data_IF_194276417654
#
_entry.id   IF_194276417654
#
_cell.length_a   1.000
_cell.length_b   1.000
_cell.length_c   1.000
_cell.angle_alpha   90.00
_cell.angle_beta   90.00
_cell.angle_gamma   90.00
#
_symmetry.space_group_name_H-M   'P 1'
#
loop_
_entity.id
_entity.type
_entity.pdbx_description
1 polymer ?
#
# COMPACT_ATOMS: atom_id res chain seq x y z
N UNK A 1 2.12 27.34 3.61
CA UNK A 1 0.72 27.29 3.80
C UNK A 1 -0.70 27.30 3.63
N UNK A 2 -0.97 27.76 1.85
CA UNK A 2 -2.44 26.94 0.82
C UNK A 2 -2.12 25.86 0.43
N UNK A 3 -1.04 24.96 0.25
CA UNK A 3 -0.83 23.81 -0.69
C UNK A 3 -1.69 22.64 0.63
N UNK A 4 -1.67 22.85 1.81
CA UNK A 4 -2.15 21.74 2.76
C UNK A 4 -3.69 22.03 2.84
N UNK A 5 -4.02 23.14 2.93
CA UNK A 5 -5.29 23.43 3.01
C UNK A 5 -6.15 22.61 1.79
N UNK A 6 -5.72 22.61 0.28
CA UNK A 6 -6.00 22.47 -0.61
C UNK A 6 -6.02 21.24 -0.96
N UNK A 7 -5.13 20.43 -0.40
CA UNK A 7 -4.84 18.97 -0.15
C UNK A 7 -5.94 18.33 1.28
N UNK A 8 -6.02 19.13 2.67
CA UNK A 8 -6.72 18.58 3.42
C UNK A 8 -8.51 18.81 3.30
N UNK A 9 -9.01 19.60 2.23
CA UNK A 9 -10.50 19.91 2.12
C UNK A 9 -10.62 18.42 1.03
N UNK A 10 -10.40 17.42 0.32
CA UNK A 10 -10.28 16.51 0.17
C UNK A 10 -10.15 15.23 0.72
N UNK A 11 -9.40 15.48 2.02
CA UNK A 11 -9.27 14.17 2.96
C UNK A 11 -10.21 14.14 3.89
N UNK A 12 -11.17 14.62 3.71
CA UNK A 12 -11.89 14.38 4.81
C UNK A 12 -12.77 12.89 4.73
N UNK A 13 -12.34 11.97 4.39
CA UNK A 13 -12.68 11.43 4.08
C UNK A 13 -12.13 9.96 4.53
N UNK A 14 -12.54 9.07 5.88
CA UNK A 14 -11.25 8.60 7.13
C UNK A 14 -10.93 7.62 6.25
N UNK A 15 -9.48 7.25 5.84
CA UNK A 15 -9.03 6.09 4.73
C UNK A 15 -7.66 5.54 5.86
N UNK A 16 -8.03 4.58 6.27
CA UNK A 16 -7.79 3.39 6.75
C UNK A 16 -7.35 1.87 6.47
N UNK A 17 -6.99 1.03 6.01
CA UNK A 17 -6.06 0.24 5.31
C UNK A 17 -6.00 -0.83 5.85
N UNK A 18 -6.26 -2.19 5.98
CA UNK A 18 -5.52 -3.39 6.86
C UNK A 18 -4.99 -4.36 5.89
N UNK A 19 -3.51 -4.69 6.68
CA UNK A 19 -3.01 -5.99 6.21
C UNK A 19 -2.59 -6.47 5.05
N UNK A 20 -1.50 -5.89 4.20
CA UNK A 20 -0.91 -6.16 3.14
C UNK A 20 0.58 -6.81 3.64
N UNK A 21 1.03 -7.76 2.80
CA UNK A 21 2.48 -7.89 2.90
C UNK A 21 3.24 -6.76 3.60
N UNK A 22 3.58 -6.24 4.49
CA UNK A 22 3.59 -4.88 5.22
C UNK A 22 2.56 -4.21 4.91
N UNK A 23 2.72 -2.81 4.70
CA UNK A 23 1.57 -2.05 4.64
C UNK A 23 1.86 -1.27 2.80
N UNK A 24 2.72 -1.49 2.02
CA UNK A 24 2.48 -1.61 0.90
C UNK A 24 1.43 -1.62 -0.22
N UNK A 25 0.37 -0.87 -0.88
CA UNK A 25 -0.73 -0.48 -1.72
C UNK A 25 -0.05 -0.29 -3.41
N UNK A 26 -0.73 -1.26 -4.14
CA UNK A 26 -0.68 -1.14 -5.35
C UNK A 26 -1.55 -1.05 -6.69
N UNK A 27 -2.80 -0.27 -5.86
CA UNK A 27 -3.98 0.03 -6.61
C UNK A 27 -4.00 1.43 -7.13
N UNK A 28 -3.36 1.51 -8.45
CA UNK A 28 -3.07 2.29 -8.95
C UNK A 28 -4.02 2.99 -10.14
N UNK A 29 -4.25 2.02 -10.68
CA UNK A 29 -6.10 2.29 -11.17
C UNK A 29 -6.63 0.79 -11.04
N UNK A 30 -8.45 1.48 -11.48
CA UNK A 30 -9.21 -0.39 -11.98
C UNK A 30 -8.64 -0.89 -13.06
N UNK A 31 -8.16 -0.65 -13.64
CA UNK A 31 -7.45 -1.46 -14.92
C UNK A 31 -6.25 -2.15 -14.39
N UNK A 32 -5.11 -1.62 -13.69
CA UNK A 32 -4.05 -2.14 -12.97
C UNK A 32 -4.22 -3.06 -12.23
N UNK A 33 -5.06 -2.32 -11.27
CA UNK A 33 -5.42 -3.60 -10.28
C UNK A 33 -6.34 -5.16 -10.91
N UNK A 34 -7.31 -4.82 -11.77
CA UNK A 34 -7.99 -5.69 -12.14
C UNK A 34 -6.73 -6.99 -12.76
N UNK A 35 -5.78 -6.71 -13.29
CA UNK A 35 -4.30 -7.43 -13.40
C UNK A 35 -3.42 -7.47 -12.69
N UNK A 36 -3.45 -6.93 -11.71
CA UNK A 36 -2.69 -7.80 -10.07
C UNK A 36 -1.75 -6.56 -10.30
N UNK A 37 -1.46 -5.55 -11.09
CA UNK A 37 -0.42 -5.13 -10.98
C UNK A 37 1.38 -5.76 -12.40
N UNK A 38 0.54 -7.18 -13.47
CA UNK A 38 0.63 -7.67 -14.46
C UNK A 38 1.24 -6.55 -15.19
N UNK A 39 1.67 -5.15 -15.82
CA UNK A 39 1.60 -4.31 -16.45
C UNK A 39 3.00 -3.84 -16.79
N UNK A 40 3.96 -4.80 -16.47
CA UNK A 40 5.02 -4.21 -16.22
C UNK A 40 6.10 -3.62 -17.71
N UNK A 41 5.15 -5.02 -18.77
CA UNK A 41 6.32 -4.84 -20.35
C UNK A 41 5.67 -3.63 -21.35
N UNK A 42 4.62 -3.39 -20.88
CA UNK A 42 3.20 -2.33 -21.48
C UNK A 42 2.27 -1.52 -20.66
N UNK A 43 2.33 -0.37 -20.75
CA UNK A 43 1.16 0.42 -20.68
C UNK A 43 -0.21 0.09 -20.81
N UNK A 44 -1.22 -0.37 -19.75
CA UNK A 44 -2.43 -0.37 -19.46
C UNK A 44 -3.44 1.36 -19.72
N UNK A 45 -2.79 2.39 -19.18
CA UNK A 45 -3.44 3.40 -18.97
C UNK A 45 -2.34 3.97 -17.98
N UNK A 46 -2.82 5.36 -17.46
CA UNK A 46 -1.56 6.43 -17.15
C UNK A 46 -1.42 5.77 -15.99
N UNK A 47 -2.08 5.06 -15.14
CA UNK A 47 -1.04 3.83 -14.12
C UNK A 47 0.28 3.62 -14.36
N UNK A 48 0.71 3.19 -15.48
CA UNK A 48 2.21 2.96 -16.00
C UNK A 48 3.27 3.98 -15.15
N UNK A 49 2.81 4.98 -15.03
CA UNK A 49 3.92 6.02 -14.05
C UNK A 49 4.12 5.75 -12.33
N UNK A 50 3.36 4.42 -12.16
CA UNK A 50 3.35 4.13 -10.87
C UNK A 50 3.80 2.55 -11.66
N UNK A 51 3.68 1.88 -12.07
CA UNK A 51 4.57 0.67 -12.47
C UNK A 51 5.63 0.29 -12.92
N UNK A 52 5.30 0.63 -14.23
CA UNK A 52 6.75 1.35 -14.87
C UNK A 52 7.01 2.50 -15.50
N UNK A 53 7.83 3.58 -15.24
CA UNK A 53 7.80 4.76 -15.86
C UNK A 53 8.59 4.45 -17.37
N UNK A 54 8.48 3.19 -17.68
CA UNK A 54 9.48 3.51 -19.34
C UNK A 54 7.92 3.46 -19.88
N UNK A 55 7.19 2.09 -19.47
CA UNK A 55 6.42 2.30 -20.52
C UNK A 55 4.87 3.77 -20.76
N UNK A 56 5.25 4.80 -19.91
CA UNK A 56 4.89 5.95 -20.60
C UNK A 56 4.99 6.40 -21.90
N UNK A 57 6.29 5.90 -22.24
CA UNK A 57 6.37 5.84 -23.77
C UNK A 57 5.42 5.80 -24.61
N UNK A 58 4.43 4.34 -24.54
CA UNK A 58 3.83 3.40 -25.18
C UNK A 58 2.24 4.42 -25.67
N UNK A 59 2.11 5.38 -24.63
CA UNK A 59 1.04 6.42 -24.43
C UNK A 59 1.35 7.40 -25.70
N UNK A 60 0.82 7.21 -26.70
CA UNK A 60 0.82 8.30 -27.79
C UNK A 60 -0.18 9.67 -27.62
N UNK A 61 -0.93 9.57 -27.11
CA UNK A 61 -1.84 10.61 -27.08
C UNK A 61 -1.66 11.20 -24.93
N UNK A 62 -2.33 12.55 -24.93
CA UNK A 62 -2.29 12.97 -23.49
C UNK A 62 -3.02 11.84 -23.19
N UNK A 63 -2.83 11.06 -21.84
CA UNK A 63 -3.59 10.36 -21.22
C UNK A 63 -3.96 10.84 -19.82
N UNK A 64 -5.34 11.13 -19.22
CA UNK A 64 -5.45 11.11 -18.00
C UNK A 64 -6.04 9.51 -17.64
N UNK A 65 -5.65 9.26 -16.24
CA UNK A 65 -6.13 8.27 -15.27
C UNK A 65 -7.11 8.85 -14.11
N UNK A 66 -8.14 8.64 -13.56
CA UNK A 66 -8.48 9.17 -12.27
C UNK A 66 -9.33 8.13 -12.03
N UNK A 67 -9.21 8.08 -10.26
CA UNK A 67 -10.88 7.00 -10.07
C UNK A 67 -10.20 6.53 -8.27
N UNK A 68 -10.78 5.43 -7.90
CA UNK A 68 -10.58 5.52 -6.89
C UNK A 68 -10.32 4.16 -6.50
N UNK A 69 -10.02 3.35 -5.41
CA UNK A 69 -10.50 2.02 -4.51
C UNK A 69 -10.59 1.89 -3.64
N UNK A 70 -11.46 0.91 -3.15
CA UNK A 70 -11.77 0.47 -1.50
C UNK A 70 -11.27 -0.31 -1.41
N UNK A 71 -11.09 -0.76 -0.02
CA UNK A 71 -10.67 -2.31 0.60
C UNK A 71 -11.70 -2.29 1.79
N UNK A 72 -11.89 -3.36 2.23
CA UNK A 72 -12.78 -3.84 3.58
C UNK A 72 -11.84 -5.01 4.03
N UNK A 73 -11.10 -4.98 4.66
CA UNK A 73 -10.07 -6.04 5.64
C UNK A 73 -11.03 -6.47 6.98
N UNK A 74 -10.73 -7.71 7.29
CA UNK A 74 -11.41 -8.80 8.08
C UNK A 74 -10.76 -9.24 8.76
N UNK A 75 -10.62 -9.74 9.75
CA UNK A 75 -9.59 -10.97 10.60
C UNK A 75 -10.26 -11.09 11.82
N UNK A 76 -10.18 -12.22 11.98
CA UNK A 76 -10.02 -12.75 13.64
C UNK A 76 -8.99 -12.96 14.06
N UNK A 77 -9.15 -12.44 15.10
CA UNK A 77 -7.76 -13.05 15.85
C UNK A 77 -7.39 -13.75 17.61
N UNK A 78 -6.79 -14.05 17.90
CA UNK A 78 -6.89 -14.64 19.16
C UNK A 78 -5.60 -14.82 20.04
N UNK A 79 -4.91 -13.69 21.13
CA UNK A 79 -4.13 -13.52 22.13
C UNK A 79 -3.98 -14.72 23.26
N UNK A 80 -3.00 -15.28 23.79
CA UNK A 80 -3.17 -15.90 25.01
C UNK A 80 -4.35 -17.10 25.25
N UNK A 81 -4.99 -17.79 26.43
CA UNK A 81 -5.73 -18.09 26.29
C UNK A 81 -7.64 -17.45 26.22
N UNK A 82 -7.46 -15.94 25.64
CA UNK A 82 -8.76 -15.37 25.75
C UNK A 82 -9.00 -16.09 24.54
N UNK A 83 -11.04 -15.81 24.61
CA UNK A 83 -11.40 -14.96 23.45
C UNK A 83 -10.97 -14.43 22.12
N UNK A 84 -11.59 -15.31 20.82
CA UNK A 84 -11.27 -14.78 19.58
C UNK A 84 -11.66 -13.16 19.49
N UNK A 85 -10.97 -12.07 19.44
CA UNK A 85 -11.46 -10.71 19.06
C UNK A 85 -11.39 -10.52 17.42
N UNK A 86 -12.80 -9.94 17.19
CA UNK A 86 -12.73 -9.07 15.76
C UNK A 86 -11.88 -7.69 15.37
N UNK A 87 -11.32 -8.34 13.96
CA UNK A 87 -10.43 -7.10 13.49
C UNK A 87 -11.46 -6.70 12.24
N UNK A 88 -11.99 -5.53 12.58
CA UNK A 88 -12.73 -4.81 11.67
C UNK A 88 -12.90 -3.01 11.67
N UNK A 89 -11.79 -2.11 10.72
CA UNK A 89 -11.39 -1.34 11.17
C UNK A 89 -12.42 -0.39 10.10
N UNK A 90 -13.18 -0.99 9.44
CA UNK A 90 -13.78 -0.33 8.25
C UNK A 90 -13.38 -0.65 6.94
N UNK A 91 -14.14 0.47 6.25
CA UNK A 91 -14.07 0.54 4.50
C UNK A 91 -13.06 1.40 4.50
N UNK A 92 -12.03 1.03 3.63
CA UNK A 92 -10.92 2.46 2.65
C UNK A 92 -11.35 3.11 1.67
N UNK A 93 -10.93 4.31 1.44
CA UNK A 93 -11.06 4.78 0.40
C UNK A 93 -9.71 5.39 -0.27
N UNK A 94 -9.27 4.60 -1.72
CA UNK A 94 -7.86 4.83 -2.01
C UNK A 94 -7.75 5.68 -3.35
N UNK A 95 -7.97 7.24 -3.18
CA UNK A 95 -8.19 7.38 -4.73
C UNK A 95 -6.84 7.85 -5.35
N UNK A 96 -6.71 8.18 -6.53
CA UNK A 96 -5.83 7.76 -7.39
C UNK A 96 -5.74 8.88 -8.89
N UNK A 97 -5.08 9.35 -9.22
CA UNK A 97 -4.66 10.44 -10.47
C UNK A 97 -3.67 10.60 -11.13
N UNK A 98 -3.24 9.93 -12.42
CA UNK A 98 -2.44 9.89 -13.21
C UNK A 98 -2.47 10.70 -14.43
N UNK A 99 -0.94 10.97 -14.84
CA UNK A 99 -1.26 12.17 -16.32
C UNK A 99 -0.03 11.50 -16.97
N UNK A 100 -0.55 11.10 -18.41
CA UNK A 100 1.32 10.88 -19.35
C UNK A 100 0.72 11.96 -19.66
N UNK A 101 1.80 12.30 -20.75
CA UNK A 101 1.98 13.50 -21.93
C UNK A 101 3.15 12.96 -23.05
N UNK A 102 2.98 12.94 -23.95
CA UNK A 102 3.89 12.26 -25.35
C UNK A 102 4.93 13.88 -25.31
N UNK A 103 6.00 14.12 -24.93
CA UNK A 103 6.76 15.33 -25.93
C UNK A 103 7.50 14.54 -26.85
N UNK A 104 8.30 15.86 -27.30
CA UNK A 104 8.99 15.69 -28.56
C UNK A 104 10.36 14.80 -28.17
N UNK A 105 10.91 14.34 -29.50
CA UNK A 105 11.94 13.40 -29.04
C UNK A 105 11.81 12.36 -28.58
N UNK A 106 10.84 11.33 -29.04
CA UNK A 106 10.43 10.21 -28.15
C UNK A 106 10.88 10.23 -26.66
N UNK A 107 9.77 11.35 -26.00
CA UNK A 107 10.04 11.47 -24.30
C UNK A 107 8.64 11.57 -24.16
N UNK A 108 8.15 11.17 -22.99
CA UNK A 108 7.09 11.08 -22.30
C UNK A 108 7.11 11.50 -20.62
N UNK A 109 6.50 12.51 -20.31
CA UNK A 109 6.35 13.12 -19.16
C UNK A 109 5.35 12.61 -18.29
N UNK A 110 5.58 11.97 -16.84
CA UNK A 110 4.67 11.43 -15.96
C UNK A 110 4.22 12.55 -14.95
N UNK A 111 3.01 11.91 -14.25
CA UNK A 111 2.64 12.43 -13.13
C UNK A 111 1.61 11.83 -12.54
N UNK A 112 1.83 11.25 -11.29
CA UNK A 112 0.63 10.26 -10.41
C UNK A 112 0.67 10.98 -9.34
N UNK A 113 -0.46 10.73 -8.37
CA UNK A 113 -1.13 11.07 -7.01
C UNK A 113 -1.79 9.85 -6.92
N UNK A 114 -0.70 9.36 -5.62
CA UNK A 114 -1.98 8.09 -4.97
C UNK A 114 -1.44 7.56 -3.46
N UNK A 115 -2.21 6.71 -2.85
CA UNK A 115 -1.28 5.85 -1.64
C UNK A 115 -0.77 5.04 -1.73
N UNK A 116 0.67 5.03 -1.61
CA UNK A 116 1.49 4.30 -1.63
C UNK A 116 1.67 3.17 -0.82
N UNK A 117 1.18 3.39 0.34
CA UNK A 117 1.34 2.74 2.21
C UNK A 117 0.47 3.09 2.43
N UNK A 118 -0.41 1.89 3.11
CA UNK A 118 -1.62 2.25 3.92
C UNK A 118 -1.72 1.28 4.99
N UNK A 119 -2.34 1.47 6.19
CA UNK A 119 -2.34 0.56 7.23
C UNK A 119 -3.93 0.55 8.15
N UNK A 120 -4.58 -0.42 8.25
CA UNK A 120 -5.88 0.10 9.49
C UNK A 120 -6.18 -1.85 10.26
N UNK A 121 -5.76 -1.60 11.44
CA UNK A 121 -6.16 -2.21 12.53
C UNK A 121 -7.05 -1.51 13.60
N UNK A 122 -8.32 -2.31 13.63
CA UNK A 122 -9.16 -1.52 14.97
C UNK A 122 -10.06 -2.70 15.63
N UNK A 123 -9.78 -3.26 16.40
CA UNK A 123 -9.71 -4.27 17.98
C UNK A 123 -11.32 -4.02 18.70
N UNK A 124 -11.74 -4.61 19.66
CA UNK A 124 -13.06 -4.37 20.68
C UNK A 124 -11.86 -3.77 22.03
N UNK A 125 -12.42 -2.84 22.43
CA UNK A 125 -11.87 -2.37 23.98
C UNK A 125 -11.51 -2.94 24.63
N UNK A 126 -12.29 -4.53 25.01
CA UNK A 126 -11.40 -5.73 25.85
C UNK A 126 -10.32 -6.57 25.30
N UNK A 127 -9.88 -5.97 23.94
CA UNK A 127 -8.48 -7.19 23.50
C UNK A 127 -7.73 -7.37 24.39
N UNK A 128 -7.10 -8.31 24.53
CA UNK A 128 -6.29 -9.09 25.52
C UNK A 128 -5.03 -8.00 25.20
N UNK A 129 -4.45 -7.69 23.90
CA UNK A 129 -3.61 -6.93 23.91
C UNK A 129 -3.75 -5.51 23.57
N UNK A 130 -4.57 -4.95 23.66
CA UNK A 130 -4.97 -3.24 24.04
C UNK A 130 -3.39 -2.79 24.56
N UNK A 131 -3.01 -3.12 25.02
CA UNK A 131 -1.92 -2.41 25.48
C UNK A 131 -0.68 -2.30 24.31
N UNK A 132 -0.83 -2.89 23.37
CA UNK A 132 0.27 -2.69 21.94
C UNK A 132 -0.73 -1.89 20.92
N UNK A 133 -1.96 -2.46 20.92
CA UNK A 133 -2.50 -1.10 20.06
C UNK A 133 -4.15 -1.78 20.14
N UNK A 134 -5.19 -0.93 20.06
CA UNK A 134 -6.48 -0.98 19.77
C UNK A 134 -6.74 -0.72 18.51
N UNK A 135 -6.21 0.62 17.90
CA UNK A 135 -6.06 1.20 16.31
C UNK A 135 -5.17 1.30 16.15
N UNK A 136 -4.80 1.15 15.19
CA UNK A 136 -3.69 1.47 13.96
C UNK A 136 -4.17 2.18 12.63
N UNK A 137 -3.30 3.43 12.01
CA UNK A 137 -3.84 3.84 11.31
C UNK A 137 -2.39 4.36 10.28
N UNK A 138 -2.32 3.86 9.44
CA UNK A 138 -1.19 4.61 8.88
C UNK A 138 -1.56 5.02 7.35
N UNK A 139 -1.36 6.50 7.02
CA UNK A 139 -1.87 6.86 5.65
C UNK A 139 -0.57 7.29 5.10
N UNK A 140 -0.48 7.22 3.78
CA UNK A 140 0.61 8.31 2.66
C UNK A 140 -0.27 8.74 1.51
N UNK A 141 0.69 9.33 1.18
CA UNK A 141 0.64 9.91 -0.35
C UNK A 141 1.58 10.09 -1.43
N UNK A 142 1.85 9.54 -1.79
CA UNK A 142 2.85 9.62 -3.34
C UNK A 142 2.70 10.67 -4.58
N UNK A 143 3.52 12.09 -4.55
CA UNK A 143 3.75 12.59 -5.44
C UNK A 143 4.61 11.98 -6.68
N UNK A 144 4.68 11.80 -7.70
CA UNK A 144 5.71 10.78 -8.79
C UNK A 144 5.64 11.62 -10.25
N UNK A 145 6.04 12.95 -10.36
CA UNK A 145 6.81 12.68 -11.68
C UNK A 145 7.73 12.06 -12.18
N UNK A 146 7.79 11.51 -13.53
CA UNK A 146 8.88 10.77 -13.87
C UNK A 146 9.06 11.19 -15.68
N UNK A 147 10.29 10.99 -16.34
CA UNK A 147 10.64 11.03 -17.13
C UNK A 147 10.65 9.97 -17.82
N UNK A 148 10.40 9.55 -18.72
CA UNK A 148 10.43 8.09 -19.93
C UNK A 148 11.27 8.59 -21.24
N UNK A 149 11.81 7.85 -21.77
CA UNK A 149 12.87 8.00 -23.10
C UNK A 149 12.85 6.77 -24.01
N UNK A 150 11.89 7.02 -24.78
CA UNK A 150 12.21 5.93 -26.50
C UNK A 150 13.70 5.43 -26.92
N UNK A 151 14.26 4.94 -26.11
CA UNK A 151 15.53 4.50 -26.39
C UNK A 151 15.86 4.04 -28.41
N UNK A 152 14.91 3.34 -28.74
CA UNK A 152 14.70 2.48 -29.86
C UNK A 152 13.57 2.38 -29.99
N UNK A 153 12.62 1.82 -30.93
CA UNK A 153 11.27 1.18 -31.07
C UNK A 153 10.93 0.40 -30.49
N UNK A 154 11.91 -0.67 -29.63
CA UNK A 154 11.81 -1.25 -28.89
C UNK A 154 12.21 -1.38 -27.20
N UNK A 155 13.29 -0.78 -27.30
CA UNK A 155 13.33 0.05 -26.13
C UNK A 155 13.63 1.06 -25.49
N UNK A 156 12.60 1.27 -23.90
CA UNK A 156 12.54 2.38 -23.43
C UNK A 156 12.84 2.16 -22.00
N UNK A 157 13.02 3.71 -21.28
CA UNK A 157 13.45 3.62 -20.16
C UNK A 157 12.58 4.80 -19.53
N UNK A 158 12.65 4.79 -17.71
CA UNK A 158 12.06 5.43 -17.79
C UNK A 158 12.51 6.44 -16.16
N UNK A 159 12.44 7.17 -15.21
CA UNK A 159 12.88 7.28 -14.20
C UNK A 159 12.14 8.76 -13.74
N UNK A 160 11.83 8.13 -12.45
CA UNK A 160 11.92 9.92 -11.41
C UNK A 160 11.70 9.99 -10.01
N UNK A 161 11.36 11.04 -9.34
CA UNK A 161 11.80 10.94 -7.76
C UNK A 161 10.02 10.68 -7.12
N UNK A 162 9.99 10.29 -6.46
CA UNK A 162 8.85 9.75 -5.66
C UNK A 162 8.68 10.75 -4.43
N UNK A 163 7.51 12.09 -3.88
CA UNK A 163 7.58 12.62 -2.92
C UNK A 163 6.33 12.25 -1.78
N UNK A 164 6.70 11.41 -1.18
CA UNK A 164 6.50 10.83 -0.13
C UNK A 164 5.45 11.58 1.09
N UNK A 165 4.38 12.06 1.19
CA UNK A 165 4.07 12.34 2.43
C UNK A 165 3.35 11.24 3.91
N UNK A 166 2.96 11.19 4.46
CA UNK A 166 3.21 10.26 5.50
C UNK A 166 2.37 10.22 6.58
N UNK A 167 1.29 9.71 7.26
CA UNK A 167 0.75 10.44 8.32
C UNK A 167 0.89 8.44 9.01
N UNK A 168 0.63 8.99 10.19
CA UNK A 168 0.25 8.04 11.31
C UNK A 168 -0.36 8.05 12.45
N UNK A 169 -0.83 7.33 13.20
CA UNK A 169 -1.91 7.66 14.12
C UNK A 169 -2.23 5.73 15.19
N UNK A 170 -2.17 5.80 15.87
CA UNK A 170 -2.39 5.07 16.84
C UNK A 170 -3.01 5.17 18.12
N UNK A 171 -3.73 4.12 18.86
CA UNK A 171 -4.79 4.06 20.13
C UNK A 171 -4.11 3.08 20.62
N UNK A 172 -3.24 3.00 22.01
CA UNK A 172 -3.78 1.66 22.72
C UNK A 172 -4.00 2.03 24.21
N UNK A 173 -3.64 1.11 25.10
CA UNK A 173 -4.03 0.92 26.23
C UNK A 173 -2.56 0.27 27.40
N UNK A 174 -1.65 1.26 27.17
CA UNK A 174 -0.98 0.93 28.56
C UNK A 174 -0.66 0.51 29.99
N UNK A 175 -0.32 -0.66 30.46
CA UNK A 175 -0.74 -0.80 32.23
C UNK A 175 0.78 -0.60 32.72
N UNK A 176 0.05 -0.20 33.35
CA UNK A 176 1.10 0.54 35.12
C UNK A 176 0.79 -0.01 35.84
N UNK A 177 1.72 -0.14 37.16
CA UNK A 177 1.64 -0.23 38.53
C UNK A 177 0.37 0.34 39.32
N UNK A 178 0.16 1.77 38.81
CA UNK A 178 -1.26 1.97 39.07
C UNK A 178 -2.70 2.23 38.31
N UNK A 179 -2.61 1.37 37.54
CA UNK A 179 -4.10 1.17 36.11
C UNK A 179 -3.53 1.33 35.08
N UNK A 180 -4.27 1.27 34.30
CA UNK A 180 -4.10 1.80 32.82
C UNK A 180 -4.27 3.19 32.49
N UNK A 181 -3.69 3.93 31.44
CA UNK A 181 -3.72 4.69 30.88
C UNK A 181 -4.53 5.18 29.21
N UNK A 182 -4.91 5.48 28.85
CA UNK A 182 -5.35 5.60 27.20
C UNK A 182 -4.59 6.27 26.58
N UNK A 183 -3.78 5.91 25.99
CA UNK A 183 -2.72 6.46 25.14
C UNK A 183 -2.68 6.64 23.09
N UNK A 184 -2.83 8.08 22.70
CA UNK A 184 -3.07 8.51 21.65
C UNK A 184 -1.52 8.74 20.92
N UNK A 185 -1.45 8.13 19.85
CA UNK A 185 0.52 8.41 19.75
C UNK A 185 0.10 9.01 17.88
N UNK A 186 0.48 9.85 17.49
CA UNK A 186 0.25 10.50 16.34
C UNK A 186 1.30 11.51 15.81
N UNK A 187 1.69 11.51 13.95
CA UNK A 187 2.09 12.33 13.46
C UNK A 187 2.56 12.61 11.74
N UNK A 188 2.80 13.31 11.71
CA UNK A 188 3.33 13.08 10.38
C UNK A 188 4.62 13.35 10.08
N UNK A 189 4.73 13.50 8.44
CA UNK A 189 6.83 13.94 8.26
C UNK A 189 6.54 15.46 7.69
N UNK A 190 6.07 16.14 8.03
CA UNK A 190 5.50 17.82 7.94
C UNK A 190 5.84 17.95 6.28
N UNK A 191 6.95 17.96 5.92
CA UNK A 191 7.82 18.04 4.65
C UNK A 191 7.15 16.04 3.94
N UNK A 192 7.59 16.65 2.53
CA UNK A 192 7.65 15.18 1.63
C UNK A 192 9.09 14.44 1.83
N UNK A 193 9.27 12.99 2.42
CA UNK A 193 10.65 12.27 2.00
C UNK A 193 10.88 12.04 0.97
N UNK A 194 12.07 11.77 0.09
CA UNK A 194 12.25 11.95 -0.94
C UNK A 194 12.34 10.27 -1.53
N UNK A 195 12.12 9.74 -1.92
CA UNK A 195 12.75 7.81 -2.68
C UNK A 195 12.79 8.35 -4.14
N UNK A 196 12.81 7.34 -4.78
CA UNK A 196 13.08 7.81 -6.52
C UNK A 196 12.73 6.15 -7.07
N UNK A 197 12.31 6.23 -8.15
CA UNK A 197 12.26 4.84 -8.92
C UNK A 197 12.43 4.91 -10.63
N UNK A 198 13.24 3.89 -10.85
CA UNK A 198 13.80 3.65 -12.44
C UNK A 198 13.47 2.50 -13.29
N UNK A 199 12.63 2.47 -14.47
CA UNK A 199 12.01 1.64 -15.24
C UNK A 199 12.47 0.94 -16.26
N UNK A 200 12.86 0.13 -17.00
CA UNK A 200 12.93 -0.35 -18.17
C UNK A 200 11.79 -1.30 -18.87
N UNK A 201 11.77 -1.23 -19.83
CA UNK A 201 10.74 -2.00 -21.16
C UNK A 201 11.58 -1.91 -21.99
N UNK A 202 11.26 -3.74 -22.59
CA UNK A 202 11.79 -4.26 -23.80
C UNK A 202 10.66 -4.75 -24.93
N UNK A 203 10.59 -4.56 -25.85
CA UNK A 203 9.42 -5.42 -26.78
C UNK A 203 10.72 -6.55 -27.26
N UNK A 204 10.55 -7.35 -27.10
CA UNK A 204 11.25 -8.83 -27.56
C UNK A 204 10.60 -9.25 -28.92
N UNK A 205 9.20 -9.26 -29.25
CA UNK A 205 8.76 -9.24 -30.49
C UNK A 205 7.00 -8.46 -30.56
N UNK A 206 6.61 -7.74 -31.62
CA UNK A 206 5.35 -7.42 -31.39
C UNK A 206 4.32 -7.77 -30.27
N UNK A 207 4.19 -9.25 -29.96
CA UNK A 207 3.38 -9.55 -29.24
C UNK A 207 3.83 -9.93 -27.85
N UNK A 208 5.36 -9.85 -27.37
CA UNK A 208 5.45 -9.89 -26.28
C UNK A 208 6.68 -8.58 -25.95
N UNK A 209 6.48 -8.19 -24.88
CA UNK A 209 7.33 -7.45 -23.92
C UNK A 209 7.70 -7.91 -22.76
N UNK A 210 8.51 -7.32 -22.10
CA UNK A 210 9.29 -7.34 -20.44
C UNK A 210 9.28 -6.39 -20.20
N UNK A 211 9.12 -6.20 -18.65
CA UNK A 211 9.94 -4.69 -18.09
C UNK A 211 10.51 -5.18 -16.82
N UNK A 212 11.19 -4.19 -16.21
CA UNK A 212 11.85 -4.04 -14.79
C UNK A 212 11.77 -2.95 -14.10
N UNK A 213 11.46 -2.70 -12.86
CA UNK A 213 11.20 -1.42 -12.34
C UNK A 213 12.19 -1.71 -11.22
N UNK A 214 12.53 -0.66 -10.17
CA UNK A 214 13.37 -0.66 -8.95
C UNK A 214 12.61 0.69 -8.39
N UNK A 215 12.04 0.66 -7.10
CA UNK A 215 11.73 1.55 -6.55
C UNK A 215 12.51 1.66 -5.52
N UNK A 216 13.57 2.48 -4.43
CA UNK A 216 14.37 3.06 -3.78
C UNK A 216 13.78 2.97 -2.38
N UNK A 217 14.43 2.65 -1.38
CA UNK A 217 13.95 2.74 -0.19
C UNK A 217 13.59 4.06 0.35
N UNK A 218 12.67 4.80 1.29
CA UNK A 218 12.49 5.95 1.48
C UNK A 218 12.57 5.99 3.36
N UNK A 219 13.36 6.80 3.51
CA UNK A 219 13.42 7.46 5.20
C UNK A 219 12.42 8.45 5.60
N UNK A 220 11.41 8.04 6.48
CA UNK A 220 10.05 8.77 6.35
C UNK A 220 10.59 9.39 8.19
N UNK A 221 10.53 10.73 8.28
CA UNK A 221 11.05 11.15 9.33
C UNK A 221 9.60 12.01 10.17
N UNK A 222 8.80 11.25 10.81
CA UNK A 222 7.79 11.59 11.31
C UNK A 222 7.95 11.97 13.00
N UNK A 223 7.35 12.89 12.70
CA UNK A 223 7.01 13.96 13.96
C UNK A 223 5.42 14.28 14.72
N UNK A 224 5.52 14.40 15.89
CA UNK A 224 4.12 13.88 16.06
C UNK A 224 3.90 14.34 17.71
N UNK A 225 3.15 13.67 18.45
CA UNK A 225 2.71 14.05 19.86
C UNK A 225 2.12 12.78 20.31
N UNK A 226 2.28 12.25 22.00
CA UNK A 226 1.79 11.30 22.29
C UNK A 226 0.63 11.76 23.52
N UNK A 227 -0.27 11.72 23.44
CA UNK A 227 -1.20 12.20 24.89
C UNK A 227 -1.76 11.07 25.52
N UNK A 228 -1.91 11.35 26.76
CA UNK A 228 -2.33 9.85 27.68
C UNK A 228 -2.91 10.22 28.57
N UNK A 229 -4.18 9.76 29.03
CA UNK A 229 -5.47 10.02 29.45
C UNK A 229 -5.39 8.93 30.68
N UNK A 230 -5.59 9.48 31.86
CA UNK A 230 -5.55 8.77 33.14
C UNK A 230 -6.64 7.75 32.87
N UNK A 231 -6.82 6.33 32.92
CA UNK A 231 -8.41 5.51 33.24
C UNK A 231 -8.36 5.77 34.98
N UNK A 232 -7.66 5.49 35.55
CA UNK A 232 -7.81 5.68 36.87
C UNK A 232 -6.73 6.77 37.58
N UNK A 233 -7.59 7.73 38.81
CA UNK A 233 -6.90 8.89 39.23
C UNK A 233 -5.22 8.31 39.62
N UNK A 234 -5.08 7.26 40.14
CA UNK A 234 -3.56 6.74 40.57
C UNK A 234 -2.77 6.86 39.02
N UNK A 235 -3.11 6.57 38.04
CA UNK A 235 -2.37 6.52 36.58
C UNK A 235 -1.72 8.01 36.40
N UNK A 236 -2.47 8.82 36.76
CA UNK A 236 -2.09 10.38 36.28
C UNK A 236 -1.46 10.77 36.08
N UNK A 237 -0.33 10.37 37.19
CA UNK A 237 0.93 11.23 37.01
C UNK A 237 1.83 10.69 36.19
N UNK A 238 1.77 9.26 35.54
CA UNK A 238 1.98 8.06 34.67
C UNK A 238 1.85 8.39 33.55
N UNK A 239 0.59 8.97 33.22
CA UNK A 239 -0.10 9.25 31.80
C UNK A 239 0.48 10.61 31.57
N UNK A 240 0.76 11.53 32.62
CA UNK A 240 1.35 12.90 32.72
C UNK A 240 2.48 13.17 31.96
N UNK A 241 3.44 12.17 32.56
CA UNK A 241 4.72 12.03 32.42
C UNK A 241 5.25 11.33 30.75
N UNK A 242 4.07 10.75 29.90
CA UNK A 242 4.22 9.82 29.24
C UNK A 242 3.74 10.78 28.05
N UNK A 243 3.16 12.14 28.27
CA UNK A 243 2.67 12.77 27.35
C UNK A 243 3.51 13.75 26.93
N UNK A 244 3.58 13.92 25.52
CA UNK A 244 4.55 15.03 25.09
C UNK A 244 4.84 14.76 23.40
N UNK A 245 5.74 15.55 23.04
CA UNK A 245 6.63 14.81 21.69
C UNK A 245 7.08 13.77 21.12
N UNK A 246 6.92 13.41 19.88
CA UNK A 246 6.92 12.35 19.72
C UNK A 246 7.89 12.12 18.41
N UNK A 247 8.84 11.55 18.50
CA UNK A 247 9.44 11.46 17.12
C UNK A 247 9.70 10.00 16.50
N UNK A 248 10.08 9.25 15.52
CA UNK A 248 10.61 8.20 14.84
C UNK A 248 10.91 8.55 13.19
N UNK A 249 12.17 7.77 13.36
CA UNK A 249 12.37 7.50 12.04
C UNK A 249 12.27 6.04 11.27
N UNK A 250 11.40 6.28 10.23
CA UNK A 250 10.68 4.84 9.68
C UNK A 250 11.58 4.90 8.18
N UNK A 251 12.31 3.67 7.90
CA UNK A 251 12.95 3.12 6.50
C UNK A 251 12.13 2.43 5.74
N UNK A 252 10.67 3.06 4.75
CA UNK A 252 10.42 2.37 3.52
C UNK A 252 10.91 1.21 2.43
N UNK A 253 10.53 0.18 2.42
CA UNK A 253 11.34 -0.54 2.13
C UNK A 253 11.64 -0.51 0.70
N UNK A 254 13.10 -0.83 0.00
CA UNK A 254 13.29 -0.85 -1.70
C UNK A 254 12.05 -1.78 -2.24
N UNK A 255 12.18 -1.78 -3.38
CA UNK A 255 11.56 -3.11 -4.19
C UNK A 255 11.85 -3.12 -5.80
N UNK A 256 12.54 -4.37 -6.13
CA UNK A 256 12.16 -4.63 -7.79
C UNK A 256 10.74 -5.89 -7.87
N UNK A 257 10.59 -5.03 -9.05
CA UNK A 257 9.51 -5.86 -9.81
C UNK A 257 9.62 -6.18 -11.25
N UNK A 258 10.08 -7.63 -11.53
CA UNK A 258 9.91 -7.55 -13.36
C UNK A 258 9.01 -8.72 -13.94
N UNK A 259 8.37 -7.82 -14.88
CA UNK A 259 7.50 -8.97 -15.68
C UNK A 259 7.31 -8.76 -17.34
N UNK A 260 6.44 -9.68 -17.93
CA UNK A 260 5.95 -9.57 -19.47
C UNK A 260 4.52 -9.10 -19.51
N UNK A 261 4.23 -8.62 -20.69
CA UNK A 261 3.21 -9.11 -21.01
C UNK A 261 2.83 -9.63 -22.66
N UNK A 262 2.13 -10.57 -22.99
CA UNK A 262 2.51 -11.54 -24.39
C UNK A 262 0.57 -11.15 -24.69
N UNK A 263 0.74 -10.68 -25.75
CA UNK A 263 -0.41 -11.06 -27.23
C UNK A 263 -0.16 -12.55 -26.99
N UNK A 264 -1.38 -13.13 -26.83
CA UNK A 264 -1.23 -14.65 -27.05
C UNK A 264 -2.17 -14.82 -28.36
N UNK A 265 -2.89 -14.24 -28.62
CA UNK A 265 -3.94 -13.50 -29.93
C UNK A 265 -4.09 -12.03 -30.00
N UNK A 266 -5.25 -11.72 -30.94
CA UNK A 266 -5.09 -10.67 -31.34
C UNK A 266 -6.36 -9.58 -29.95
N UNK A 267 -6.92 -11.09 -29.47
CA UNK A 267 -8.47 -10.59 -28.19
C UNK A 267 -7.69 -11.31 -27.09
N UNK A 268 -6.62 -11.99 -26.84
CA UNK A 268 -6.33 -12.94 -25.77
C UNK A 268 -5.01 -12.61 -25.54
N UNK A 269 -4.79 -11.78 -23.85
CA UNK A 269 -3.60 -10.95 -23.65
C UNK A 269 -3.35 -11.81 -21.91
N UNK A 270 -1.85 -11.71 -21.95
CA UNK A 270 -1.45 -12.56 -20.76
C UNK A 270 0.01 -11.61 -19.80
N UNK A 271 -0.23 -11.51 -18.68
CA UNK A 271 0.72 -10.77 -18.03
C UNK A 271 1.05 -11.52 -16.80
N UNK A 272 2.09 -11.50 -16.55
CA UNK A 272 2.96 -12.17 -15.12
C UNK A 272 3.78 -11.33 -14.79
N UNK A 273 4.17 -11.12 -13.19
CA UNK A 273 5.21 -10.45 -12.71
C UNK A 273 5.92 -11.00 -11.57
N UNK A 274 6.63 -11.10 -10.87
CA UNK A 274 7.53 -10.99 -9.73
C UNK A 274 7.80 -10.03 -9.54
N UNK A 275 7.61 -10.01 -7.94
CA UNK A 275 8.39 -8.55 -7.51
C UNK A 275 9.25 -8.96 -6.36
N UNK A 276 9.85 -8.49 -5.72
CA UNK A 276 10.68 -8.49 -4.04
C UNK A 276 10.56 -7.49 -3.36
N UNK A 277 10.03 -7.50 -2.30
CA UNK A 277 10.40 -6.06 -1.28
C UNK A 277 10.90 -6.27 0.02
N UNK A 278 11.61 -5.42 0.19
CA UNK A 278 12.66 -5.64 1.27
C UNK A 278 12.41 -5.17 2.62
N UNK A 279 11.29 -5.93 2.90
CA UNK A 279 10.68 -5.48 4.51
C UNK A 279 11.38 -5.43 5.81
N UNK A 280 12.47 -6.16 5.36
CA UNK A 280 13.77 -6.95 6.77
C UNK A 280 14.28 -5.50 6.88
N UNK A 281 14.55 -3.87 5.98
CA UNK A 281 15.07 -3.01 6.78
C UNK A 281 13.46 -2.11 7.63
N UNK A 282 12.54 -2.76 8.20
CA UNK A 282 12.07 -2.31 8.80
C UNK A 282 11.70 -2.44 9.82
N UNK A 283 12.82 -3.38 10.32
CA UNK A 283 13.26 -4.35 11.32
C UNK A 283 13.04 -3.80 12.91
N UNK A 284 13.21 -2.07 13.56
CA UNK A 284 13.35 -1.82 14.17
C UNK A 284 12.49 -0.55 14.30
N UNK A 285 11.65 0.37 14.89
CA UNK A 285 11.11 1.74 15.04
C UNK A 285 11.81 2.14 16.69
N UNK A 286 12.37 3.16 16.45
CA UNK A 286 13.32 3.94 17.32
C UNK A 286 12.45 5.10 17.52
N UNK A 287 11.30 5.36 18.88
CA UNK A 287 10.74 6.50 19.12
C UNK A 287 11.50 6.70 20.31
N UNK A 288 11.22 8.24 20.09
CA UNK A 288 11.21 9.38 21.18
C UNK A 288 10.26 9.55 21.28
N UNK A 289 9.92 9.50 22.57
CA UNK A 289 8.24 9.29 23.32
C UNK A 289 8.69 10.49 24.58
N UNK A 290 8.61 11.87 24.64
CA UNK A 290 8.45 12.59 25.70
C UNK A 290 10.06 12.79 26.12
N UNK A 291 11.07 12.15 25.46
CA UNK A 291 12.34 12.21 25.92
C UNK A 291 12.52 10.56 26.21
N UNK A 292 11.93 9.80 26.08
CA UNK A 292 12.12 8.41 26.59
C UNK A 292 11.84 7.70 25.28
N UNK A 293 13.50 7.15 25.07
CA UNK A 293 13.69 6.17 23.80
C UNK A 293 13.22 4.70 24.10
N UNK A 294 12.05 4.32 23.05
CA UNK A 294 11.51 3.02 22.99
C UNK A 294 11.35 2.58 21.97
N UNK A 295 12.63 1.41 21.77
CA UNK A 295 12.45 0.58 20.55
C UNK A 295 11.35 -0.38 20.03
N UNK A 296 10.70 -0.98 19.23
CA UNK A 296 10.19 -1.76 18.51
C UNK A 296 10.30 -2.56 18.04
N UNK A 297 11.05 -3.87 18.25
CA UNK A 297 11.70 -4.87 17.13
C UNK A 297 10.14 -5.57 16.66
N UNK A 298 10.44 -5.44 15.23
CA UNK A 298 9.15 -5.76 14.72
C UNK A 298 9.90 -6.87 13.65
N UNK A 299 10.97 -7.04 13.46
CA UNK A 299 11.83 -8.19 12.60
C UNK A 299 11.24 -8.89 11.53
N UNK A 300 11.25 -7.83 10.71
CA UNK A 300 10.12 -8.67 9.39
C UNK A 300 11.25 -9.20 8.43
N UNK A 301 10.69 -9.74 7.31
CA UNK A 301 11.24 -10.46 6.64
C UNK A 301 10.52 -9.58 5.20
N UNK A 302 12.06 -9.91 4.24
CA UNK A 302 11.52 -9.79 2.84
C UNK A 302 10.42 -10.28 2.06
N UNK A 303 9.66 -9.95 1.54
CA UNK A 303 8.47 -10.40 0.58
C UNK A 303 8.42 -10.47 -0.35
N UNK A 304 8.00 -11.83 -0.94
CA UNK A 304 7.70 -11.96 -2.56
C UNK A 304 6.20 -12.19 -3.09
N UNK A 305 5.94 -11.21 -4.23
CA UNK A 305 4.46 -11.31 -5.13
C UNK A 305 4.90 -12.06 -5.89
N UNK A 306 3.62 -12.52 -6.82
CA UNK A 306 4.15 -13.16 -7.65
C UNK A 306 2.69 -13.09 -8.40
N UNK A 307 2.17 -13.31 -9.63
CA UNK A 307 0.80 -12.68 -10.68
C UNK A 307 0.82 -13.09 -11.97
N UNK A 308 -0.32 -13.95 -12.23
CA UNK A 308 -0.89 -13.58 -13.78
C UNK A 308 -1.93 -13.11 -13.98
N UNK A 309 -1.72 -12.63 -15.12
CA UNK A 309 -3.48 -11.80 -15.60
C UNK A 309 -3.99 -11.95 -16.88
N UNK A 310 -4.70 -12.68 -17.00
CA UNK A 310 -5.28 -13.11 -18.38
C UNK A 310 -5.99 -11.80 -18.47
N UNK A 311 -6.13 -11.45 -19.77
CA UNK A 311 -7.26 -10.46 -20.22
C UNK A 311 -8.13 -10.78 -21.56
N UNK A 312 -9.45 -10.58 -22.31
CA UNK A 312 -9.84 -10.85 -23.12
C UNK A 312 -10.77 -9.71 -23.63
N UNK A 313 -10.23 -9.29 -25.29
CA UNK A 313 -10.87 -8.35 -25.66
C UNK A 313 -12.42 -9.25 -26.15
N UNK A 314 -13.55 -9.48 -25.83
CA UNK A 314 -14.34 -10.08 -26.30
C UNK A 314 -15.73 -9.57 -26.73
N UNK A 315 -15.52 -8.18 -27.06
CA UNK A 315 -16.33 -7.14 -27.78
C UNK A 315 -14.98 -6.34 -28.14
N UNK A 316 -15.73 -5.16 -29.04
CA UNK A 316 -15.03 -4.27 -29.94
C UNK A 316 -14.30 -3.16 -28.70
N UNK A 317 -15.27 -2.73 -27.78
CA UNK A 317 -15.30 -2.23 -26.89
C UNK A 317 -14.85 -2.32 -25.33
N UNK A 318 -15.31 -3.91 -25.46
CA UNK A 318 -15.13 -4.46 -23.90
C UNK A 318 -13.77 -5.32 -23.45
N UNK A 319 -13.42 -5.47 -22.84
CA UNK A 319 -12.38 -5.98 -21.89
C UNK A 319 -12.89 -6.88 -20.56
N UNK A 320 -12.70 -8.16 -20.41
CA UNK A 320 -12.69 -8.57 -19.06
C UNK A 320 -11.16 -9.44 -18.70
N UNK A 321 -11.01 -8.69 -17.79
CA UNK A 321 -9.93 -8.93 -16.86
C UNK A 321 -9.88 -10.03 -15.56
N UNK A 322 -8.89 -10.55 -15.46
CA UNK A 322 -8.74 -11.28 -14.06
C UNK A 322 -7.25 -11.66 -14.09
N UNK A 323 -7.19 -11.27 -12.26
CA UNK A 323 -5.63 -11.79 -12.17
C UNK A 323 -5.73 -12.88 -10.77
N UNK A 324 -4.75 -13.29 -10.50
CA UNK A 324 -4.00 -14.21 -9.27
C UNK A 324 -2.68 -13.82 -8.71
N UNK A 325 -3.14 -13.42 -7.88
CA UNK A 325 -1.56 -12.75 -6.96
C UNK A 325 -1.25 -13.62 -5.63
N UNK A 326 -0.21 -14.01 -5.37
CA UNK A 326 0.21 -14.64 -4.05
C UNK A 326 1.12 -14.12 -3.81
N UNK A 327 1.30 -13.59 -2.72
CA UNK A 327 2.41 -12.69 -1.54
C UNK A 327 2.48 -13.66 -0.40
N UNK A 328 3.66 -13.51 -0.22
CA UNK A 328 4.34 -13.78 1.42
C UNK A 328 4.71 -13.05 2.15
N UNK A 329 4.14 -13.48 3.31
CA UNK A 329 3.78 -12.85 4.86
C UNK A 329 5.16 -11.98 5.16
N UNK A 330 5.62 -10.71 5.56
CA UNK A 330 6.72 -10.01 5.97
C UNK A 330 6.90 -10.49 7.48
N UNK A 331 6.04 -10.79 8.52
CA UNK A 331 6.36 -11.00 10.04
C UNK A 331 6.57 -12.39 10.14
N UNK A 332 7.54 -12.47 10.42
CA UNK A 332 7.90 -14.00 10.95
C UNK A 332 7.33 -14.61 12.31
N UNK A 333 7.87 -15.37 13.15
CA UNK A 333 7.51 -15.76 14.50
C UNK A 333 6.63 -14.86 15.46
N UNK A 334 6.91 -14.18 15.28
CA UNK A 334 6.75 -12.65 16.29
C UNK A 334 5.82 -11.71 15.52
N UNK A 335 4.19 -11.44 15.72
CA UNK A 335 3.37 -10.56 15.20
C UNK A 335 3.87 -9.26 16.45
N UNK A 336 3.08 -8.36 15.32
CA UNK A 336 2.63 -6.90 16.02
C UNK A 336 1.40 -6.86 15.58
N UNK A 337 0.51 -6.42 16.68
CA UNK A 337 -0.49 -6.32 16.52
C UNK A 337 -1.30 -5.12 15.80
N UNK A 338 -0.36 -4.27 15.60
CA UNK A 338 -0.45 -2.89 14.88
C UNK A 338 -0.31 -3.30 13.11
N UNK A 339 0.28 -5.05 12.77
CA UNK A 339 -0.20 -5.27 11.51
C UNK A 339 -0.20 -6.75 11.58
N UNK A 340 -1.53 -7.39 11.74
CA UNK A 340 -1.45 -9.05 11.49
C UNK A 340 -1.28 -9.27 10.33
N UNK A 341 -0.13 -9.87 10.01
CA UNK A 341 0.41 -10.60 8.43
C UNK A 341 0.45 -11.92 8.72
N UNK A 342 0.30 -12.24 7.22
CA UNK A 342 -0.26 -13.41 6.75
C UNK A 342 0.43 -13.76 5.48
N UNK A 343 0.65 -15.14 4.96
CA UNK A 343 0.45 -15.20 3.17
C UNK A 343 -1.02 -14.47 2.42
N UNK A 344 -0.54 -14.17 0.97
CA UNK A 344 -2.39 -13.78 0.73
C UNK A 344 -2.36 -13.97 -0.31
N UNK A 345 -3.42 -14.28 -0.83
CA UNK A 345 -3.85 -14.68 -2.30
C UNK A 345 -4.91 -13.77 -2.67
N UNK A 346 -5.02 -12.77 -3.74
CA UNK A 346 -5.57 -12.30 -4.54
C UNK A 346 -6.03 -12.55 -5.72
N UNK A 347 -7.51 -12.27 -5.91
CA UNK A 347 -8.23 -12.58 -7.18
C UNK A 347 -8.85 -11.88 -7.17
N UNK A 348 -8.60 -11.31 -8.42
CA UNK A 348 -9.25 -9.79 -8.86
C UNK A 348 -9.85 -10.20 -10.39
N UNK A 349 -10.78 -9.33 -10.28
CA UNK A 349 -11.22 -9.41 -11.48
C UNK A 349 -12.30 -8.14 -11.79
N UNK A 350 -12.13 -7.67 -13.36
CA UNK A 350 -12.16 -6.39 -13.94
C UNK A 350 -12.67 -6.30 -15.45
N UNK A 351 -13.84 -5.04 -15.60
CA UNK A 351 -14.18 -5.26 -16.45
C UNK A 351 -13.84 -3.98 -17.09
N UNK A 352 -13.46 -3.43 -18.82
CA UNK A 352 -13.24 -2.38 -18.93
C UNK A 352 -14.43 -1.67 -19.93
N UNK A 353 -14.68 -0.87 -20.35
CA UNK A 353 -15.42 -0.12 -21.48
C UNK A 353 -15.24 1.01 -21.94
N UNK A 354 -14.57 1.07 -23.29
CA UNK A 354 -14.48 2.06 -23.73
C UNK A 354 -15.83 2.50 -24.77
N UNK A 355 -16.33 3.69 -24.18
CA UNK A 355 -17.64 4.21 -24.18
C UNK A 355 -17.20 5.11 -26.16
N UNK A 356 -16.33 5.73 -25.77
CA UNK A 356 -15.80 6.37 -26.82
C UNK A 356 -14.52 6.03 -27.08
N UNK A 357 -13.96 6.40 -28.43
CA UNK A 357 -12.61 6.63 -28.76
C UNK A 357 -11.93 6.50 -28.00
N UNK A 358 -11.82 7.94 -27.18
CA UNK A 358 -10.96 8.53 -26.22
C UNK A 358 -11.47 8.54 -24.92
N UNK A 359 -12.77 7.91 -24.31
CA UNK A 359 -13.45 7.53 -22.79
C UNK A 359 -13.16 6.25 -22.73
N UNK A 360 -12.67 5.80 -21.67
CA UNK A 360 -12.90 4.13 -20.77
C UNK A 360 -12.71 4.32 -19.31
N UNK A 361 -14.03 3.66 -18.78
CA UNK A 361 -14.55 3.22 -17.98
C UNK A 361 -13.77 1.64 -17.34
N UNK A 362 -13.49 1.67 -15.94
CA UNK A 362 -12.79 0.66 -15.57
C UNK A 362 -13.29 0.20 -14.58
N UNK A 363 -13.67 -1.21 -13.92
CA UNK A 363 -14.50 -1.55 -12.64
C UNK A 363 -13.74 -2.49 -12.17
N UNK A 364 -13.64 -3.24 -10.97
CA UNK A 364 -12.34 -4.44 -10.27
C UNK A 364 -13.41 -4.37 -9.07
N UNK A 365 -13.30 -5.34 -9.06
CA UNK A 365 -13.48 -6.07 -7.82
C UNK A 365 -12.29 -7.29 -7.50
N UNK A 366 -11.88 -7.21 -6.50
CA UNK A 366 -11.00 -7.84 -5.80
C UNK A 366 -11.40 -8.64 -4.35
N UNK A 367 -11.27 -10.12 -4.75
CA UNK A 367 -10.74 -10.78 -3.04
C UNK A 367 -9.73 -11.27 -2.74
N UNK A 368 -8.58 -10.87 -1.38
CA UNK A 368 -8.16 -11.12 -0.59
C UNK A 368 -7.98 -11.86 0.28
N UNK A 369 -7.56 -13.33 0.83
CA UNK A 369 -7.74 -14.48 1.35
C UNK A 369 -6.42 -13.97 2.41
N UNK A 370 -6.02 -14.11 3.43
CA UNK A 370 -5.21 -14.17 4.43
C UNK A 370 -5.32 -15.35 4.62
N UNK A 371 -4.26 -15.90 5.31
CA UNK A 371 -4.01 -17.54 5.25
C UNK A 371 -4.15 -17.53 7.18
N UNK A 372 -4.94 -18.39 7.46
CA UNK A 372 -4.34 -18.61 9.18
C UNK A 372 -3.15 -19.23 9.51
N UNK A 373 -2.61 -17.81 10.41
CA UNK A 373 -1.32 -18.40 11.25
C UNK A 373 -1.04 -18.31 12.67
N UNK A 374 -0.44 -19.57 13.26
CA UNK A 374 -0.39 -18.93 14.56
C UNK A 374 1.38 -18.53 14.77
N UNK A 375 1.21 -17.91 15.83
CA UNK A 375 2.67 -16.89 15.95
C UNK A 375 2.48 -17.03 17.67
N UNK A 376 3.57 -15.63 17.74
CA UNK A 376 4.00 -15.15 18.89
C UNK A 376 3.89 -13.17 19.16
N UNK A 377 2.87 -12.76 20.52
CA UNK A 377 2.62 -11.43 20.13
C UNK A 377 3.09 -11.15 21.41
N UNK A 378 3.44 -10.17 21.81
CA UNK A 378 4.04 -9.41 23.02
C UNK A 378 2.73 -9.18 24.18
N UNK A 379 2.71 -10.18 25.83
CA UNK A 379 1.45 -9.95 26.29
C UNK A 379 1.62 -8.18 26.91
N UNK A 380 0.85 -7.94 27.62
CA UNK A 380 1.08 -6.54 28.82
C UNK A 380 2.26 -5.83 29.61
N UNK A 381 3.08 -7.50 30.41
CA UNK A 381 4.15 -7.58 31.21
C UNK A 381 5.07 -7.40 29.86
N UNK A 382 5.27 -7.52 29.06
CA UNK A 382 6.13 -7.81 27.90
C UNK A 382 6.98 -9.60 27.39
N UNK A 383 5.90 -10.14 28.05
CA UNK A 383 5.85 -11.54 27.87
C UNK A 383 5.54 -11.84 26.81
N UNK A 384 5.87 -13.41 26.12
CA UNK A 384 5.57 -13.60 24.84
C UNK A 384 4.19 -14.71 25.31
N UNK A 385 2.82 -14.20 24.72
CA UNK A 385 1.79 -14.99 24.36
C UNK A 385 1.74 -15.57 23.28
N UNK A 386 1.02 -16.86 22.78
CA UNK A 386 0.35 -17.40 21.67
C UNK A 386 -0.90 -16.59 20.88
N UNK A 387 0.01 -16.41 20.10
CA UNK A 387 -1.16 -15.31 19.23
C UNK A 387 -1.35 -16.45 17.91
N UNK A 388 -2.77 -16.21 17.31
CA UNK A 388 -3.48 -17.01 16.38
C UNK A 388 -4.31 -16.15 15.46
N UNK A 389 -3.66 -15.88 14.15
CA UNK A 389 -4.61 -14.92 13.42
C UNK A 389 -5.89 -16.35 12.93
N UNK A 390 -7.02 -16.31 12.50
CA UNK A 390 -7.55 -17.04 11.77
C UNK A 390 -7.54 -16.55 10.36
N UNK A 391 -7.90 -16.95 9.11
CA UNK A 391 -8.08 -16.70 7.55
C UNK A 391 -9.23 -15.58 7.83
N UNK A 392 -8.02 -14.71 7.28
CA UNK A 392 -9.00 -12.93 6.84
C UNK A 392 -9.82 -12.90 5.46
N UNK A 393 -10.29 -12.18 5.39
CA UNK A 393 -10.65 -11.63 4.16
C UNK A 393 -10.65 -10.16 4.39
N UNK A 394 -10.37 -9.52 2.87
CA UNK A 394 -10.62 -8.19 2.60
C UNK A 394 -11.28 -8.01 1.18
N UNK A 395 -12.01 -7.01 1.14
CA UNK A 395 -13.15 -7.15 -0.27
C UNK A 395 -12.28 -5.64 -0.86
N UNK A 396 -11.93 -5.40 -2.21
CA UNK A 396 -11.65 -4.57 -2.91
C UNK A 396 -12.56 -4.35 -4.29
N UNK A 397 -12.87 -2.78 -4.38
CA UNK A 397 -13.61 -2.75 -5.14
C UNK A 397 -13.11 -1.75 -5.67
N UNK A 398 -13.22 -0.91 -6.96
CA UNK A 398 -12.80 -0.08 -7.96
C UNK A 398 -12.84 0.63 -8.95
N UNK A 399 -13.31 1.76 -9.35
CA UNK A 399 -13.52 2.34 -10.77
C UNK A 399 -12.25 3.43 -10.88
N UNK A 400 -12.18 3.49 -12.10
CA UNK A 400 -11.43 4.26 -12.73
C UNK A 400 -12.17 5.03 -14.36
N UNK A 401 -11.92 6.15 -14.68
CA UNK A 401 -11.77 7.11 -15.49
C UNK A 401 -10.93 7.23 -16.34
N UNK A 402 -10.33 6.87 -17.96
CA UNK A 402 -9.46 7.38 -18.56
C UNK A 402 -9.91 7.94 -19.51
N UNK A 403 -9.26 9.19 -19.88
CA UNK A 403 -9.53 10.13 -20.79
C UNK A 403 -8.13 10.39 -22.01
N UNK A 404 -8.54 10.48 -22.97
CA UNK A 404 -7.47 10.29 -24.29
C UNK A 404 -7.81 11.36 -24.72
N UNK A 405 -6.75 12.48 -24.65
CA UNK A 405 -7.20 14.03 -25.59
C UNK A 405 -6.59 14.09 -27.11
#
# INVERSE_FOLDING_TARGET
>A
MHLKTFIAGWVALTATVAGASGFGLYEASARSSALGGAVLGRAVDASANFHNPATLTDLTNVTLTAGFMTEHPRARIKAGGESSCAMDPGVFWLPHVHAAVPLPWDFSFGLGVMPEYGLGTAYDDNWALANNSLETTVMSFTVNPNLAWKITDDWSVGAGPRFLFFDFEQYSRPMTAAGPFENRLWGDNRMADIGWQVGTSYRIVDSFAVGVVYKSSTIVNVEGKTENDAVLPAAAPYAAAASGHAETELELPQSVTGGFNWDVTDTVHLGGMVAWTQWSSVGVLNFDLAGTQKDILLRWNDTYRVGLAPSWDFAENWTAMGSYVYETDCCGDQESTMLPAADRHMLNFGLAWRCLENLEFGLVYGLIIMDAKDSQARGPSGELVGYRAYRGISHAAGFSVTYRF
#
